data_IF_238262934940
#
_entry.id   IF_238262934940
#
_cell.length_a   1.000
_cell.length_b   1.000
_cell.length_c   1.000
_cell.angle_alpha   90.00
_cell.angle_beta   90.00
_cell.angle_gamma   90.00
#
_symmetry.space_group_name_H-M   'P 1'
#
loop_
_entity.id
_entity.type
_entity.pdbx_description
1 polymer ?
#
# COMPACT_ATOMS: atom_id res chain seq x y z
N UNK A 1 -22.02 -18.00 -8.92
CA UNK A 1 -20.31 -18.06 -9.70
C UNK A 1 -19.73 -16.24 -8.89
N UNK A 2 -19.41 -16.65 -7.63
CA UNK A 2 -18.71 -15.62 -6.70
C UNK A 2 -17.59 -14.90 -7.99
N UNK A 3 -17.67 -13.80 -8.41
CA UNK A 3 -16.75 -12.89 -8.90
C UNK A 3 -15.35 -12.66 -7.66
N UNK A 4 -14.22 -12.76 -8.12
CA UNK A 4 -13.73 -12.05 -6.97
C UNK A 4 -13.27 -10.34 -7.40
N UNK A 5 -13.97 -9.65 -6.35
CA UNK A 5 -13.85 -8.41 -6.67
C UNK A 5 -12.42 -7.66 -6.37
N UNK A 6 -11.57 -7.60 -6.86
CA UNK A 6 -10.65 -7.21 -7.13
C UNK A 6 -10.36 -5.94 -6.47
N UNK A 7 -10.67 -5.34 -5.21
CA UNK A 7 -9.91 -4.46 -4.40
C UNK A 7 -8.84 -4.43 -4.21
N UNK A 8 -7.79 -3.95 -5.05
CA UNK A 8 -6.38 -3.73 -5.11
C UNK A 8 -6.31 -2.61 -4.22
N UNK A 9 -5.79 -3.04 -2.65
CA UNK A 9 -5.79 -1.62 -1.52
C UNK A 9 -4.58 -0.93 -2.41
N UNK A 10 -5.04 -0.40 -3.46
CA UNK A 10 -4.16 1.04 -4.10
C UNK A 10 -4.57 1.85 -3.30
N UNK A 11 -3.62 1.73 -1.98
CA UNK A 11 -2.87 3.21 -1.93
C UNK A 11 -3.49 4.03 -1.06
N UNK A 12 -2.85 4.73 0.17
CA UNK A 12 -2.56 5.84 0.40
C UNK A 12 -4.31 6.56 0.93
N UNK A 13 -4.43 6.73 2.26
CA UNK A 13 -4.47 7.79 2.87
C UNK A 13 -4.29 7.01 4.15
N UNK A 14 -3.27 7.42 4.94
CA UNK A 14 -2.58 7.46 6.15
C UNK A 14 -3.58 9.42 6.71
N UNK A 15 -4.12 9.71 7.28
CA UNK A 15 -5.16 10.39 7.46
C UNK A 15 -5.40 9.88 8.94
N UNK A 16 -4.72 10.75 9.78
CA UNK A 16 -4.80 10.78 11.44
C UNK A 16 -5.17 9.26 12.57
N UNK A 17 -3.57 9.29 12.29
CA UNK A 17 -2.98 8.64 14.08
C UNK A 17 -2.17 8.95 14.42
N UNK A 18 -1.75 10.31 15.24
CA UNK A 18 -0.50 10.44 15.61
C UNK A 18 0.40 9.08 16.71
N UNK A 19 1.19 8.96 16.70
CA UNK A 19 1.83 8.09 17.13
C UNK A 19 2.17 8.83 18.68
N UNK A 20 2.34 7.71 19.72
CA UNK A 20 2.42 8.36 20.92
C UNK A 20 3.77 7.42 21.33
N UNK A 21 4.70 8.42 21.32
CA UNK A 21 6.21 7.87 21.55
C UNK A 21 6.75 8.17 23.39
N UNK A 22 6.89 7.21 24.03
CA UNK A 22 7.23 6.81 25.51
C UNK A 22 8.09 6.07 25.26
N UNK A 23 9.33 7.32 26.03
CA UNK A 23 10.88 6.65 25.78
C UNK A 23 11.03 5.72 27.30
N UNK A 24 11.35 4.28 27.55
CA UNK A 24 12.37 3.99 28.61
C UNK A 24 13.48 3.21 27.43
N UNK A 25 14.56 3.33 27.54
CA UNK A 25 15.45 2.90 26.15
C UNK A 25 16.46 1.48 26.13
N UNK A 26 16.74 1.48 27.39
CA UNK A 26 17.97 0.67 27.47
C UNK A 26 17.70 -1.03 27.90
N UNK A 27 16.27 -1.64 28.66
CA UNK A 27 15.72 -2.89 28.73
C UNK A 27 15.18 -3.13 27.67
N UNK A 28 14.46 -2.41 27.32
CA UNK A 28 13.22 -2.51 26.49
C UNK A 28 14.47 -2.92 25.02
N UNK A 29 15.51 -2.15 24.33
CA UNK A 29 15.79 -3.07 23.35
C UNK A 29 16.45 -4.26 23.58
N UNK A 30 17.13 -4.82 24.29
CA UNK A 30 17.55 -6.43 24.64
C UNK A 30 15.90 -7.24 24.46
N UNK A 31 14.97 -6.91 25.46
CA UNK A 31 13.64 -7.52 24.93
C UNK A 31 13.51 -7.65 24.07
N UNK A 32 13.01 -6.49 23.38
CA UNK A 32 12.67 -6.24 21.69
C UNK A 32 14.02 -7.37 21.04
N UNK A 33 14.69 -7.62 20.76
CA UNK A 33 15.90 -8.31 20.12
C UNK A 33 15.58 -9.39 20.50
N UNK A 34 15.63 -10.08 21.51
CA UNK A 34 14.80 -11.82 21.98
C UNK A 34 13.71 -11.85 21.44
N UNK A 35 12.72 -11.04 21.27
CA UNK A 35 11.24 -11.49 20.92
C UNK A 35 11.40 -11.24 19.07
N UNK A 36 12.89 -10.50 18.40
CA UNK A 36 13.02 -10.17 17.26
C UNK A 36 13.61 -12.06 17.06
N UNK A 37 14.46 -12.08 17.61
CA UNK A 37 15.25 -14.26 17.59
C UNK A 37 13.86 -14.97 17.36
N UNK A 38 12.73 -14.96 18.37
CA UNK A 38 11.55 -15.92 18.18
C UNK A 38 10.59 -15.26 17.21
N UNK A 39 10.43 -14.48 16.27
CA UNK A 39 9.69 -13.73 15.60
C UNK A 39 9.51 -14.58 14.29
N UNK A 40 8.35 -15.10 13.96
CA UNK A 40 8.36 -15.50 12.68
C UNK A 40 8.49 -14.59 11.42
N UNK A 41 8.98 -14.91 10.52
CA UNK A 41 9.63 -14.18 9.11
C UNK A 41 8.21 -13.81 8.35
N UNK A 42 7.56 -12.56 8.72
CA UNK A 42 6.35 -12.46 7.59
C UNK A 42 6.54 -10.94 6.66
N UNK A 43 5.98 -11.40 6.01
CA UNK A 43 6.29 -10.65 4.38
C UNK A 43 7.64 -11.22 3.16
N UNK A 44 7.31 -10.54 2.53
CA UNK A 44 7.96 -11.16 1.23
C UNK A 44 9.56 -10.14 1.50
N UNK A 45 10.58 -10.99 1.18
CA UNK A 45 12.06 -10.11 1.33
C UNK A 45 12.98 -11.05 0.12
N UNK A 46 13.56 -10.19 -0.61
CA UNK A 46 14.46 -10.65 -1.39
C UNK A 46 16.05 -9.57 -1.32
N UNK A 47 17.21 -10.17 -1.14
CA UNK A 47 18.31 -9.48 -2.26
C UNK A 47 18.43 -9.46 -3.70
N UNK A 48 18.77 -8.38 -4.07
CA UNK A 48 18.69 -8.07 -5.91
C UNK A 48 20.24 -7.80 -6.07
N UNK A 49 21.03 -8.80 -7.02
CA UNK A 49 21.94 -8.60 -7.27
C UNK A 49 22.36 -8.12 -8.76
N UNK A 50 23.14 -7.27 -8.82
CA UNK A 50 23.88 -7.44 -10.80
C UNK A 50 25.19 -6.43 -10.80
N UNK A 51 25.98 -7.75 -10.81
CA UNK A 51 27.82 -7.66 -10.57
C UNK A 51 27.98 -7.23 -9.04
N UNK A 52 28.89 -6.07 -8.90
CA UNK A 52 29.20 -6.28 -7.51
C UNK A 52 27.93 -5.07 -6.61
N UNK A 53 26.56 -4.65 -7.29
CA UNK A 53 25.58 -4.02 -6.78
C UNK A 53 24.91 -4.70 -5.92
N UNK A 54 24.08 -4.13 -5.35
CA UNK A 54 23.62 -5.34 -4.11
C UNK A 54 22.20 -4.14 -3.42
N UNK A 55 21.01 -4.64 -3.44
CA UNK A 55 19.53 -3.80 -2.84
C UNK A 55 18.69 -4.79 -2.35
N UNK A 56 17.97 -4.36 -1.54
CA UNK A 56 16.98 -5.15 -0.71
C UNK A 56 15.64 -5.05 -1.11
N UNK A 57 14.90 -5.85 -1.71
CA UNK A 57 13.33 -5.85 -1.87
C UNK A 57 12.49 -5.81 -0.88
N UNK A 58 11.79 -5.43 -0.27
CA UNK A 58 10.70 -6.05 0.50
C UNK A 58 9.40 -5.55 0.47
N UNK A 59 8.38 -6.45 0.64
CA UNK A 59 7.30 -6.36 -0.18
C UNK A 59 6.41 -6.12 0.90
N UNK A 60 5.25 -4.57 1.16
CA UNK A 60 4.47 -4.03 2.49
C UNK A 60 3.52 -4.51 2.09
N UNK A 61 2.61 -4.18 2.76
CA UNK A 61 0.90 -4.22 3.25
C UNK A 61 0.96 -3.20 3.82
N UNK A 62 -0.29 -2.51 3.64
CA UNK A 62 -0.74 -1.16 3.85
C UNK A 62 -1.44 -1.00 5.27
N UNK A 63 -1.60 -1.90 5.68
CA UNK A 63 -2.83 -2.86 7.24
C UNK A 63 -1.96 -3.58 7.67
N UNK A 64 -2.23 -3.86 9.03
CA UNK A 64 -1.37 -4.97 9.30
C UNK A 64 -1.90 -5.14 10.81
N UNK A 65 -1.26 -6.03 11.83
CA UNK A 65 -1.65 -6.36 13.15
C UNK A 65 -0.75 -5.92 13.97
N UNK A 66 -0.61 -6.01 15.65
CA UNK A 66 0.45 -5.40 16.88
C UNK A 66 1.19 -6.67 16.69
N UNK A 67 0.54 -8.00 16.07
CA UNK A 67 1.26 -9.29 16.44
C UNK A 67 2.38 -9.30 15.27
N UNK A 68 2.52 -8.25 14.34
CA UNK A 68 3.36 -8.42 13.36
C UNK A 68 4.82 -8.24 13.41
N UNK A 69 4.90 -7.73 14.86
CA UNK A 69 6.45 -6.77 15.39
C UNK A 69 6.55 -7.25 16.63
N UNK A 70 7.97 -7.25 16.64
CA UNK A 70 9.08 -6.62 15.71
C UNK A 70 8.95 -7.59 14.59
N UNK A 71 9.39 -7.35 13.51
CA UNK A 71 9.55 -8.11 12.41
C UNK A 71 11.06 -9.24 12.93
N UNK A 72 11.32 -10.26 12.76
CA UNK A 72 12.50 -11.15 12.25
C UNK A 72 13.66 -10.82 12.58
N UNK A 73 14.93 -11.38 13.11
CA UNK A 73 16.14 -10.88 13.67
C UNK A 73 17.00 -10.59 11.95
N UNK A 74 16.81 -11.61 11.46
CA UNK A 74 17.21 -11.60 9.88
C UNK A 74 17.04 -10.23 9.59
N UNK A 75 15.72 -10.11 9.14
CA UNK A 75 14.86 -9.10 8.52
C UNK A 75 15.54 -7.71 9.09
N UNK A 76 15.42 -7.62 10.26
CA UNK A 76 16.29 -6.11 10.88
C UNK A 76 17.64 -6.30 10.89
N UNK A 77 18.58 -7.06 10.83
CA UNK A 77 20.16 -7.20 10.29
C UNK A 77 20.31 -6.35 9.14
N UNK A 78 18.94 -7.30 7.88
CA UNK A 78 18.99 -6.50 6.47
C UNK A 78 18.86 -5.20 6.67
N UNK A 79 17.43 -4.67 7.31
CA UNK A 79 17.22 -3.42 7.47
C UNK A 79 18.13 -2.44 7.89
N UNK A 80 19.15 -2.71 9.14
CA UNK A 80 20.07 -2.03 9.75
C UNK A 80 21.61 -2.51 8.90
N UNK A 81 21.55 -3.07 7.80
CA UNK A 81 22.61 -2.66 6.78
C UNK A 81 22.57 -2.26 5.56
N UNK A 82 20.80 -1.84 5.50
CA UNK A 82 20.46 -0.68 4.71
C UNK A 82 20.92 0.98 4.60
N UNK A 83 21.70 1.78 3.84
CA UNK A 83 22.20 2.91 4.02
C UNK A 83 20.84 3.64 4.08
N UNK A 84 19.78 3.61 3.36
CA UNK A 84 18.71 4.37 3.72
C UNK A 84 17.34 3.37 3.48
N UNK A 85 16.28 3.77 3.75
CA UNK A 85 14.46 2.97 3.05
C UNK A 85 14.13 3.59 2.28
N UNK A 86 13.43 3.03 1.36
CA UNK A 86 13.10 3.81 -0.18
C UNK A 86 11.86 2.95 0.36
N UNK A 87 10.60 3.38 0.15
CA UNK A 87 9.16 3.78 0.46
C UNK A 87 8.33 4.00 -1.39
N UNK A 88 7.33 3.53 -1.53
CA UNK A 88 6.83 4.11 -2.75
C UNK A 88 6.52 5.53 -2.65
N UNK A 89 5.74 5.84 -1.75
CA UNK A 89 5.87 7.40 -1.62
C UNK A 89 6.14 7.82 -0.12
N UNK A 90 6.13 8.74 0.30
CA UNK A 90 6.78 9.46 1.85
C UNK A 90 5.10 9.93 1.99
N UNK A 91 4.16 9.16 3.25
CA UNK A 91 2.77 9.55 3.49
C UNK A 91 3.28 9.83 4.77
N UNK A 92 4.74 9.92 5.68
CA UNK A 92 4.63 10.47 6.57
C UNK A 92 4.60 11.75 6.55
N UNK A 93 4.99 12.57 6.04
CA UNK A 93 4.75 14.44 6.30
C UNK A 93 3.31 14.95 6.13
N UNK A 94 2.58 14.65 7.24
CA UNK A 94 1.31 15.04 7.37
C UNK A 94 1.28 16.25 6.78
N UNK A 95 2.05 17.47 6.57
CA UNK A 95 1.73 19.06 5.88
C UNK A 95 1.46 18.64 4.32
N UNK A 96 2.44 17.98 3.72
CA UNK A 96 2.76 17.45 2.29
C UNK A 96 1.12 16.81 1.92
N UNK A 97 0.94 15.35 2.71
CA UNK A 97 -0.08 14.50 2.60
C UNK A 97 -1.41 15.87 2.31
N UNK A 98 -1.50 16.22 3.30
CA UNK A 98 -2.86 17.17 3.65
C UNK A 98 -3.11 18.84 2.75
N UNK A 99 -1.87 19.00 2.13
CA UNK A 99 -1.76 20.02 1.07
C UNK A 99 -2.20 19.49 -0.04
N UNK A 100 -1.55 18.32 -0.92
CA UNK A 100 -1.87 17.37 -2.14
C UNK A 100 -3.07 16.48 -1.29
N UNK A 101 -3.92 16.31 -0.92
CA UNK A 101 -4.82 15.76 -1.00
C UNK A 101 -6.15 17.07 -0.91
N UNK A 102 -5.63 18.20 -0.34
CA UNK A 102 -6.90 18.75 -0.06
C UNK A 102 -7.12 19.93 -1.88
N UNK A 103 -5.70 19.29 -2.90
CA UNK A 103 -5.71 19.90 -3.95
C UNK A 103 -6.19 18.77 -5.02
N UNK A 104 -6.42 17.95 -4.82
CA UNK A 104 -6.12 16.94 -5.63
C UNK A 104 -7.69 15.47 -5.20
N UNK A 105 -8.14 15.48 -4.14
CA UNK A 105 -8.41 14.44 -3.69
C UNK A 105 -10.18 15.18 -3.05
N UNK A 106 -10.69 16.03 -3.01
CA UNK A 106 -11.69 17.09 -2.78
C UNK A 106 -12.01 17.33 -3.60
N UNK A 107 -13.42 17.83 -3.73
CA UNK A 107 -13.91 19.33 -4.74
C UNK A 107 -13.88 20.17 -3.87
N UNK A 108 -13.56 21.82 -4.91
CA UNK A 108 -13.45 23.00 -4.43
C UNK A 108 -14.45 23.56 -3.29
N UNK A 109 -14.26 24.49 -2.93
CA UNK A 109 -15.10 24.93 -1.97
C UNK A 109 -16.06 26.03 -3.39
N UNK A 110 -17.50 25.58 -3.13
CA UNK A 110 -18.40 26.16 -3.87
C UNK A 110 -19.03 24.76 -5.36
N UNK A 111 -18.14 24.44 -5.44
CA UNK A 111 -18.09 23.36 -6.63
C UNK A 111 -19.27 22.09 -6.13
N UNK A 112 -20.23 21.77 -7.37
CA UNK A 112 -21.02 20.92 -6.49
C UNK A 112 -20.52 19.27 -6.17
N UNK A 113 -20.50 18.78 -5.38
CA UNK A 113 -20.28 17.54 -4.58
C UNK A 113 -20.47 16.39 -5.09
N UNK A 114 -19.89 15.09 -5.06
CA UNK A 114 -20.05 14.02 -4.91
C UNK A 114 -21.22 13.54 -5.56
N UNK A 115 -22.04 14.18 -4.73
CA UNK A 115 -24.16 13.68 -4.35
C UNK A 115 -24.53 14.23 -6.06
N UNK A 116 -24.33 15.13 -6.52
CA UNK A 116 -25.26 15.58 -7.80
C UNK A 116 -23.90 14.95 -8.86
N UNK A 117 -22.83 13.95 -8.59
CA UNK A 117 -21.84 13.68 -10.13
C UNK A 117 -22.62 12.38 -10.32
N UNK A 118 -22.98 11.29 -9.16
CA UNK A 118 -23.02 9.49 -9.26
C UNK A 118 -24.67 9.97 -9.55
N UNK A 119 -24.78 8.32 -9.65
CA UNK A 119 -27.43 7.88 -10.10
C UNK A 119 -27.46 8.11 -7.94
N UNK A 120 -28.61 8.15 -8.31
CA UNK A 120 -29.76 8.35 -7.03
C UNK A 120 -29.39 7.01 -6.51
N UNK A 121 -29.00 5.41 -7.18
CA UNK A 121 -29.26 4.29 -6.80
C UNK A 121 -27.42 4.60 -5.87
N UNK A 122 -26.39 4.96 -6.35
CA UNK A 122 -25.30 4.59 -6.19
C UNK A 122 -24.97 5.84 -4.83
N UNK A 123 -25.66 6.81 -4.92
CA UNK A 123 -25.88 7.94 -3.74
C UNK A 123 -26.53 7.17 -2.17
N UNK A 124 -27.82 6.71 -2.64
CA UNK A 124 -28.41 5.93 -1.48
C UNK A 124 -27.11 4.84 -1.06
N UNK A 125 -26.89 4.13 -1.37
CA UNK A 125 -25.64 2.69 -1.21
C UNK A 125 -24.33 3.79 -0.77
N UNK A 126 -24.22 4.40 -0.35
CA UNK A 126 -22.80 5.48 -0.30
C UNK A 126 -23.39 5.96 0.93
N UNK A 127 -24.08 6.22 0.63
CA UNK A 127 -25.14 6.91 2.25
C UNK A 127 -25.17 5.73 3.22
N UNK A 128 -25.74 4.49 2.91
CA UNK A 128 -25.82 3.83 3.30
C UNK A 128 -24.09 3.33 4.49
N UNK A 129 -23.01 3.13 3.54
CA UNK A 129 -21.75 2.85 4.08
C UNK A 129 -20.94 3.75 5.07
N UNK A 130 -21.51 5.06 4.42
CA UNK A 130 -21.30 6.51 5.07
C UNK A 130 -21.38 6.36 6.63
N UNK A 131 -23.20 6.44 6.80
CA UNK A 131 -23.43 5.87 7.89
C UNK A 131 -22.90 4.77 8.67
N UNK A 132 -22.87 3.73 8.20
CA UNK A 132 -22.35 2.54 8.76
C UNK A 132 -20.95 2.96 9.26
N UNK A 133 -19.90 3.28 8.56
CA UNK A 133 -18.50 4.08 9.59
C UNK A 133 -18.77 5.05 10.22
N UNK A 134 -19.91 5.58 10.23
CA UNK A 134 -19.53 7.25 10.99
C UNK A 134 -19.38 8.18 10.34
N UNK A 135 -19.33 8.22 9.20
CA UNK A 135 -18.70 9.20 8.51
C UNK A 135 -19.54 10.67 8.20
N UNK A 136 -19.14 11.72 8.63
CA UNK A 136 -19.69 12.99 8.33
C UNK A 136 -20.32 12.82 6.93
N UNK A 137 -21.23 12.94 6.59
CA UNK A 137 -22.42 13.68 5.13
C UNK A 137 -21.66 14.57 4.69
N UNK A 138 -21.18 15.54 5.13
CA UNK A 138 -20.76 17.03 4.50
C UNK A 138 -19.31 16.68 4.12
N UNK A 139 -18.43 15.68 4.48
CA UNK A 139 -17.08 15.53 4.18
C UNK A 139 -17.20 14.24 3.27
N UNK A 140 -18.07 13.12 3.21
CA UNK A 140 -17.95 12.73 2.37
C UNK A 140 -18.75 13.05 0.79
N UNK A 141 -18.91 14.09 0.91
CA UNK A 141 -20.22 14.36 -0.64
C UNK A 141 -18.79 15.42 -1.10
N UNK A 142 -17.59 16.03 -0.03
CA UNK A 142 -16.74 16.82 -0.65
C UNK A 142 -15.25 15.89 -1.35
N UNK A 143 -15.54 14.45 -1.24
CA UNK A 143 -14.55 13.49 -1.48
C UNK A 143 -14.74 13.59 -3.12
N UNK A 144 -13.64 13.36 -3.80
CA UNK A 144 -14.21 12.92 -5.40
C UNK A 144 -13.91 11.07 -5.24
N UNK A 145 -14.56 10.94 -6.00
CA UNK A 145 -15.13 9.16 -5.97
C UNK A 145 -14.03 8.00 -5.68
N UNK A 146 -12.83 8.33 -6.00
CA UNK A 146 -11.69 7.90 -5.50
C UNK A 146 -11.18 7.18 -4.39
N UNK A 147 -11.17 9.12 -4.02
CA UNK A 147 -10.97 9.20 -2.53
C UNK A 147 -11.39 8.65 -1.63
N UNK A 148 -13.12 8.53 -1.51
CA UNK A 148 -13.93 8.09 -1.18
C UNK A 148 -13.68 6.18 -0.94
N UNK A 149 -13.79 6.19 -2.66
CA UNK A 149 -13.51 4.59 -2.06
C UNK A 149 -12.50 3.62 -1.07
N UNK A 150 -10.96 4.72 -1.35
CA UNK A 150 -10.63 4.09 -0.58
C UNK A 150 -10.56 4.38 0.81
N UNK A 151 -10.99 5.31 0.97
CA UNK A 151 -11.46 5.39 2.82
C UNK A 151 -12.41 4.65 3.13
N UNK A 152 -13.23 4.35 2.72
CA UNK A 152 -14.16 3.42 3.03
C UNK A 152 -13.57 1.68 2.95
N UNK A 153 -13.06 1.65 1.96
CA UNK A 153 -11.97 -0.18 2.06
C UNK A 153 -10.94 -0.35 3.40
N UNK A 154 -10.34 1.39 4.01
CA UNK A 154 -9.40 0.99 4.76
C UNK A 154 -10.32 1.13 5.97
N UNK A 155 -11.25 1.62 6.23
CA UNK A 155 -12.47 1.56 7.26
C UNK A 155 -13.17 0.01 7.24
N UNK A 156 -13.65 -0.74 6.38
CA UNK A 156 -13.80 -1.73 6.60
C UNK A 156 -12.46 -2.33 6.93
N UNK A 157 -11.37 -2.87 6.24
CA UNK A 157 -9.85 -3.14 6.98
C UNK A 157 -9.67 -3.38 8.56
N UNK A 158 -10.07 -1.71 9.17
CA UNK A 158 -9.91 -1.34 10.75
C UNK A 158 -10.85 -2.03 11.07
N UNK A 159 -12.06 -2.50 10.66
CA UNK A 159 -13.28 -2.94 11.44
C UNK A 159 -13.44 -4.67 11.61
N UNK A 160 -12.42 -5.13 10.52
CA UNK A 160 -12.00 -6.43 10.70
C UNK A 160 -10.38 -6.47 11.27
N UNK A 161 -10.45 -5.74 12.24
CA UNK A 161 -8.94 -5.96 12.82
C UNK A 161 -7.64 -5.58 12.36
N UNK A 162 -7.34 -5.11 11.27
CA UNK A 162 -6.41 -4.63 10.73
C UNK A 162 -6.25 -3.13 10.89
N UNK A 163 -5.19 -2.43 11.13
CA UNK A 163 -4.74 -1.13 11.12
C UNK A 163 -3.58 -0.51 10.41
N UNK A 164 -3.78 0.54 9.71
CA UNK A 164 -2.81 1.35 8.87
C UNK A 164 -1.82 1.28 9.67
N UNK A 165 -1.78 2.19 11.68
CA UNK A 165 -0.98 1.77 12.35
C UNK A 165 0.23 1.06 12.67
N UNK A 166 -0.59 -0.82 11.57
CA UNK A 166 0.59 -1.59 12.27
C UNK A 166 0.81 -1.83 10.40
N UNK A 167 0.71 -1.25 9.51
CA UNK A 167 1.08 -1.25 8.43
C UNK A 167 2.67 -1.60 8.15
N UNK A 168 3.00 -2.14 7.19
CA UNK A 168 4.40 -2.51 7.38
C UNK A 168 5.09 -1.06 7.08
N UNK A 169 4.99 0.14 6.24
CA UNK A 169 5.45 0.64 5.76
C UNK A 169 5.79 1.95 7.18
N UNK A 170 4.34 1.85 8.00
CA UNK A 170 4.72 2.63 9.38
C UNK A 170 5.31 1.69 10.08
N UNK A 171 6.10 0.55 9.83
CA UNK A 171 7.53 -0.28 10.87
C UNK A 171 8.19 0.93 9.92
N UNK A 172 8.54 0.62 8.87
CA UNK A 172 9.31 0.88 8.33
C UNK A 172 9.89 2.66 8.63
N UNK A 173 8.87 3.20 8.73
CA UNK A 173 9.09 4.67 8.78
C UNK A 173 9.82 5.08 10.34
N UNK A 174 9.32 4.44 11.40
CA UNK A 174 9.24 4.06 12.20
C UNK A 174 11.07 3.72 12.59
N UNK A 175 11.72 2.26 12.06
CA UNK A 175 12.86 2.24 12.26
C UNK A 175 13.96 3.38 11.03
N UNK A 176 13.53 3.40 10.01
CA UNK A 176 14.29 4.65 9.60
C UNK A 176 14.38 6.10 10.50
N UNK A 177 13.45 6.50 10.86
CA UNK A 177 13.46 7.38 11.69
C UNK A 177 14.28 7.41 13.14
N UNK A 178 14.07 6.00 13.25
CA UNK A 178 14.92 5.69 15.20
C UNK A 178 16.37 5.19 14.84
N UNK A 179 16.54 5.10 13.56
CA UNK A 179 18.00 4.75 13.14
C UNK A 179 18.82 5.50 12.46
N UNK A 180 18.30 6.86 12.32
CA UNK A 180 18.61 7.92 11.74
C UNK A 180 18.90 7.23 10.65
N UNK A 181 17.99 6.71 9.56
CA UNK A 181 18.55 6.82 8.05
C UNK A 181 17.07 7.65 7.50
N UNK A 182 18.26 7.84 6.29
CA UNK A 182 17.00 8.83 5.19
C UNK A 182 15.94 7.75 4.53
N UNK A 183 14.98 8.50 4.71
CA UNK A 183 13.70 8.02 3.99
C UNK A 183 13.65 8.84 2.72
N UNK A 184 13.48 7.51 1.60
CA UNK A 184 13.39 8.00 0.51
C UNK A 184 12.29 7.73 -0.35
N UNK A 185 12.03 8.04 -1.91
CA UNK A 185 10.76 7.80 -2.15
C UNK A 185 11.41 7.22 -3.63
N UNK A 186 10.71 5.87 -3.92
CA UNK A 186 10.42 5.61 -5.31
C UNK A 186 9.80 6.41 -6.83
N UNK A 187 8.27 6.35 -6.01
CA UNK A 187 7.61 7.82 -6.91
C UNK A 187 7.21 8.98 -5.83
N UNK A 188 6.47 9.86 -6.03
CA UNK A 188 6.00 11.22 -5.41
C UNK A 188 4.54 10.49 -5.20
N UNK A 189 3.68 10.95 -3.64
CA UNK A 189 2.62 11.13 -3.43
C UNK A 189 1.90 12.08 -4.40
N UNK A 190 2.38 12.97 -4.95
CA UNK A 190 1.29 13.75 -6.07
C UNK A 190 1.89 12.98 -7.51
N UNK A 191 2.77 11.97 -7.89
CA UNK A 191 2.74 11.35 -8.45
C UNK A 191 1.48 10.11 -8.69
N UNK A 192 1.68 9.55 -7.68
CA UNK A 192 0.76 8.23 -7.28
C UNK A 192 -0.55 9.01 -7.08
N UNK A 193 -1.06 10.06 -6.54
CA UNK A 193 -2.56 10.35 -6.56
C UNK A 193 -2.69 11.57 -7.93
N UNK A 194 -1.95 11.98 -8.94
CA UNK A 194 -2.59 12.02 -10.03
C UNK A 194 -2.65 10.85 -10.91
N UNK A 195 -2.76 9.67 -10.80
CA UNK A 195 -2.86 8.87 -11.07
C UNK A 195 -4.66 8.50 -11.13
N UNK A 196 -4.97 8.72 -10.23
CA UNK A 196 -6.58 8.89 -10.13
C UNK A 196 -6.60 10.77 -10.79
N UNK A 197 -6.58 11.21 -10.62
CA UNK A 197 -6.79 12.52 -10.94
C UNK A 197 -6.96 12.93 -12.74
N UNK A 198 -5.98 12.17 -13.08
CA UNK A 198 -5.95 12.02 -14.05
C UNK A 198 -7.00 10.88 -15.20
N UNK A 199 -7.12 10.17 -14.11
CA UNK A 199 -8.74 9.35 -14.93
C UNK A 199 -9.90 10.06 -15.17
N UNK A 200 -10.78 9.71 -16.09
CA UNK A 200 -12.02 10.55 -16.06
C UNK A 200 -12.94 9.97 -14.94
N UNK A 201 -14.34 11.14 -14.73
CA UNK A 201 -14.76 10.78 -13.80
C UNK A 201 -15.48 9.37 -13.80
N UNK A 202 -15.93 9.12 -15.05
CA UNK A 202 -17.10 8.04 -15.37
C UNK A 202 -15.80 6.67 -14.82
N UNK A 203 -14.47 6.87 -14.62
CA UNK A 203 -13.42 5.77 -14.18
C UNK A 203 -13.49 5.67 -13.26
N UNK A 204 -13.37 7.15 -12.16
CA UNK A 204 -13.56 7.23 -10.81
C UNK A 204 -14.87 6.57 -10.02
N UNK A 205 -15.91 7.07 -10.84
CA UNK A 205 -17.50 6.52 -10.20
C UNK A 205 -17.07 4.91 -10.57
N UNK A 206 -16.78 4.33 -11.52
CA UNK A 206 -17.22 2.82 -11.74
C UNK A 206 -16.05 2.69 -10.61
N UNK A 207 -14.78 3.13 -10.26
CA UNK A 207 -13.87 2.44 -9.06
C UNK A 207 -14.41 2.63 -7.31
N UNK A 208 -15.36 3.43 -7.89
CA UNK A 208 -16.04 4.01 -6.07
C UNK A 208 -17.02 2.96 -6.14
N UNK A 209 -17.85 2.52 -6.82
CA UNK A 209 -19.45 1.63 -7.39
C UNK A 209 -18.79 0.10 -7.07
N UNK A 210 -17.40 -0.02 -7.41
CA UNK A 210 -17.01 -1.46 -7.32
C UNK A 210 -16.67 -1.39 -6.25
N UNK A 211 -16.25 -0.39 -5.44
CA UNK A 211 -15.30 -0.24 -3.98
C UNK A 211 -17.12 -0.55 -3.05
N UNK A 212 -18.16 -0.38 -2.81
CA UNK A 212 -19.60 -0.42 -2.40
C UNK A 212 -19.69 -1.19 -2.46
N UNK A 213 -19.50 -2.03 -4.19
CA UNK A 213 -20.56 -3.72 -4.29
C UNK A 213 -19.67 -4.47 -3.16
N UNK A 214 -18.47 -4.23 -3.39
CA UNK A 214 -17.38 -5.09 -2.28
C UNK A 214 -17.19 -4.89 -1.14
N UNK A 215 -17.91 -3.80 -0.31
CA UNK A 215 -18.27 -3.41 1.29
C UNK A 215 -19.90 -4.43 1.53
N UNK A 216 -20.71 -4.48 0.58
CA UNK A 216 -22.20 -4.79 0.29
C UNK A 216 -22.10 -6.50 0.48
N UNK A 217 -20.99 -6.72 -0.42
CA UNK A 217 -20.93 -8.44 -0.50
C UNK A 217 -20.07 -9.00 0.80
N UNK A 218 -19.33 -8.07 1.56
CA UNK A 218 -17.81 -8.48 2.51
C UNK A 218 -17.06 -9.18 1.90
N UNK A 219 -16.84 -8.93 0.22
CA UNK A 219 -16.04 -9.66 -0.48
C UNK A 219 -14.65 -8.10 -0.05
N UNK A 220 -15.02 -6.99 -0.02
CA UNK A 220 -13.88 -5.99 0.21
C UNK A 220 -13.25 -6.79 1.64
N UNK A 221 -13.54 -7.14 2.18
CA UNK A 221 -13.09 -7.79 3.79
C UNK A 221 -12.02 -9.07 3.19
N UNK A 222 -12.50 -10.13 3.11
CA UNK A 222 -12.40 -11.31 1.88
C UNK A 222 -10.45 -10.97 1.24
N UNK A 223 -10.95 -10.11 0.41
CA UNK A 223 -9.67 -9.65 -0.05
C UNK A 223 -8.40 -9.16 0.78
N UNK A 224 -8.93 -7.97 1.80
CA UNK A 224 -7.85 -7.45 2.11
C UNK A 224 -7.23 -8.41 3.03
N UNK A 225 -8.27 -9.40 3.73
CA UNK A 225 -7.58 -10.75 4.64
C UNK A 225 -6.78 -11.77 3.40
N UNK A 226 -7.29 -12.43 2.31
CA UNK A 226 -6.07 -13.15 1.81
C UNK A 226 -5.02 -12.52 1.25
N UNK A 227 -4.90 -10.71 1.08
CA UNK A 227 -3.68 -10.36 0.80
C UNK A 227 -2.95 -10.62 2.28
N UNK A 228 -3.24 -9.60 3.22
CA UNK A 228 -2.09 -9.50 4.06
C UNK A 228 -1.94 -11.15 4.68
N UNK A 229 -2.92 -12.45 4.56
CA UNK A 229 -2.90 -13.71 5.42
C UNK A 229 -1.49 -14.08 3.96
N UNK A 230 -1.27 -13.97 2.84
CA UNK A 230 -0.13 -14.35 1.68
C UNK A 230 0.78 -13.72 2.37
N UNK A 231 0.76 -12.40 2.39
CA UNK A 231 2.39 -11.38 3.16
C UNK A 231 2.34 -12.33 4.39
N UNK A 232 1.70 -12.22 5.73
CA UNK A 232 2.23 -12.77 6.71
C UNK A 232 2.51 -14.26 6.68
N UNK A 233 2.58 -14.89 5.92
CA UNK A 233 2.73 -16.61 5.46
C UNK A 233 3.89 -16.39 4.71
N UNK A 234 4.25 -15.55 3.82
CA UNK A 234 4.83 -15.71 2.78
C UNK A 234 4.88 -16.10 1.62
N UNK A 235 3.13 -16.79 1.23
CA UNK A 235 2.71 -17.56 0.54
C UNK A 235 2.76 -17.32 -0.56
N UNK A 236 3.95 -17.13 -1.68
CA UNK A 236 3.81 -16.81 -3.16
C UNK A 236 2.93 -17.42 -3.73
N UNK A 237 2.36 -18.78 -3.82
CA UNK A 237 1.45 -19.29 -4.68
C UNK A 237 0.22 -18.34 -4.56
N UNK A 238 -0.24 -17.91 -3.48
CA UNK A 238 -1.53 -16.98 -3.16
C UNK A 238 -1.26 -15.58 -3.75
N UNK A 239 -0.20 -15.19 -3.71
CA UNK A 239 0.15 -13.34 -4.24
C UNK A 239 -0.05 -13.75 -6.15
N UNK A 240 0.55 -14.48 -6.16
CA UNK A 240 0.76 -14.95 -7.86
C UNK A 240 -1.17 -15.72 -8.32
N UNK A 241 -1.19 -16.17 -7.26
CA UNK A 241 -3.54 -16.18 -7.91
C UNK A 241 -3.51 -14.81 -7.95
N UNK A 242 -3.35 -13.98 -6.55
CA UNK A 242 -3.77 -12.95 -6.49
C UNK A 242 -3.64 -11.67 -7.61
N UNK A 243 -2.78 -11.52 -7.93
CA UNK A 243 -2.09 -11.19 -8.94
C UNK A 243 -2.95 -11.47 -10.82
N UNK A 244 -2.85 -13.13 -10.70
CA UNK A 244 -3.46 -13.21 -11.93
C UNK A 244 -5.17 -13.17 -11.98
N UNK A 245 -5.99 -12.98 -10.60
CA UNK A 245 -7.46 -11.99 -10.68
C UNK A 245 -7.38 -10.94 -10.80
N UNK A 246 -6.36 -10.09 -10.17
CA UNK A 246 -6.62 -8.32 -10.67
C UNK A 246 -6.68 -8.42 -12.42
N UNK A 247 -5.60 -9.25 -13.14
CA UNK A 247 -5.73 -9.52 -14.60
C UNK A 247 -6.85 -9.57 -15.11
N UNK A 248 -7.64 -10.53 -14.84
CA UNK A 248 -9.18 -10.72 -15.14
C UNK A 248 -9.92 -9.88 -15.05
N UNK A 249 -9.54 -8.85 -14.99
CA UNK A 249 -10.57 -7.98 -15.14
C UNK A 249 -11.04 -7.15 -16.37
N UNK A 250 -12.60 -7.22 -15.95
CA UNK A 250 -13.66 -7.03 -16.65
C UNK A 250 -14.28 -5.60 -16.74
N UNK A 251 -14.70 -5.23 -15.45
CA UNK A 251 -15.30 -3.63 -15.27
C UNK A 251 -14.23 -2.95 -15.67
N UNK A 252 -14.35 -1.50 -15.96
CA UNK A 252 -13.85 -0.16 -16.00
C UNK A 252 -13.08 0.27 -14.49
N UNK A 253 -13.67 -0.09 -13.48
CA UNK A 253 -13.00 0.28 -12.21
C UNK A 253 -11.91 -1.40 -12.03
N UNK A 254 -12.44 -2.58 -12.60
CA UNK A 254 -11.41 -3.25 -12.28
C UNK A 254 -10.19 -3.11 -13.24
N UNK A 255 -10.39 -2.77 -14.37
CA UNK A 255 -9.42 -2.59 -15.63
C UNK A 255 -8.49 -1.35 -14.56
N UNK A 256 -8.93 -0.38 -14.47
CA UNK A 256 -8.74 0.95 -13.78
C UNK A 256 -7.02 0.49 -13.14
N UNK A 257 -7.49 -0.15 -11.70
CA UNK A 257 -6.70 -1.03 -10.83
C UNK A 257 -5.33 -1.77 -11.53
N UNK A 258 -5.77 -2.71 -12.69
CA UNK A 258 -5.29 -3.51 -13.15
C UNK A 258 -3.86 -2.69 -14.17
N UNK A 259 -4.36 -1.87 -14.56
CA UNK A 259 -3.33 -1.04 -15.97
C UNK A 259 -3.03 0.13 -15.11
N UNK A 260 -3.48 0.99 -14.50
CA UNK A 260 -3.09 2.39 -14.17
C UNK A 260 -2.57 2.34 -12.70
N UNK A 261 -2.58 1.50 -11.53
CA UNK A 261 -2.29 1.25 -10.33
C UNK A 261 -1.30 0.24 -10.17
N UNK A 262 -1.45 -1.05 -11.17
CA UNK A 262 -0.72 -1.78 -11.49
C UNK A 262 0.36 -1.49 -12.07
N UNK A 263 0.68 -2.11 -13.84
CA UNK A 263 1.33 -2.25 -14.33
C UNK A 263 2.19 -1.11 -15.33
N UNK A 264 1.48 0.08 -15.15
CA UNK A 264 1.50 1.15 -15.68
C UNK A 264 2.89 1.48 -15.01
N UNK A 265 2.97 1.71 -13.36
CA UNK A 265 3.91 2.39 -12.95
C UNK A 265 4.96 1.39 -12.46
N UNK A 266 5.05 0.02 -13.20
CA UNK A 266 6.16 -1.12 -12.63
C UNK A 266 7.39 -0.50 -13.64
N UNK A 267 7.20 -0.05 -14.95
CA UNK A 267 8.24 0.24 -15.57
C UNK A 267 9.26 1.49 -15.00
N UNK A 268 8.44 2.48 -14.35
CA UNK A 268 9.40 3.41 -13.36
C UNK A 268 9.71 3.06 -12.00
N UNK A 269 9.32 2.32 -11.73
CA UNK A 269 9.61 1.40 -10.26
C UNK A 269 11.32 0.85 -10.75
N UNK A 270 11.21 0.02 -11.54
CA UNK A 270 12.25 -0.73 -12.06
C UNK A 270 13.69 0.12 -12.42
N UNK A 271 12.79 1.41 -13.33
CA UNK A 271 14.59 2.16 -13.39
C UNK A 271 14.83 2.82 -12.00
N UNK A 272 13.91 3.01 -11.11
CA UNK A 272 14.33 3.88 -9.68
C UNK A 272 15.12 2.84 -8.87
N UNK A 273 14.31 1.33 -8.97
CA UNK A 273 14.72 0.57 -8.67
C UNK A 273 16.81 0.42 -9.05
N UNK A 274 16.86 0.51 -10.30
CA UNK A 274 18.14 0.16 -10.92
C UNK A 274 19.17 1.75 -10.61
N UNK A 275 18.57 2.67 -10.23
CA UNK A 275 19.24 3.62 -10.22
C UNK A 275 19.18 4.00 -8.48
N UNK A 276 18.88 3.60 -7.98
CA UNK A 276 19.25 3.27 -5.92
C UNK A 276 20.32 2.30 -6.12
N UNK A 277 20.08 0.92 -7.16
CA UNK A 277 21.58 -0.30 -7.05
C UNK A 277 22.39 -0.05 -7.99
N UNK A 278 22.82 1.40 -8.52
CA UNK A 278 23.92 1.97 -9.20
C UNK A 278 24.77 3.09 -8.81
N UNK A 279 23.86 3.48 -7.14
CA UNK A 279 24.54 4.39 -6.72
C UNK A 279 25.85 3.60 -5.77
N UNK A 280 26.32 2.71 -5.69
CA UNK A 280 27.20 2.19 -4.95
C UNK A 280 26.68 1.89 -3.31
N UNK A 281 25.66 2.60 -3.12
CA UNK A 281 24.99 2.08 -1.49
C UNK A 281 24.12 1.02 -1.54
N UNK A 282 23.80 0.05 -0.46
CA UNK A 282 22.78 -1.14 0.14
C UNK A 282 21.61 0.16 0.26
N UNK A 283 20.43 0.07 -0.61
CA UNK A 283 18.86 0.33 -0.02
C UNK A 283 17.66 -0.55 0.44
N UNK A 284 17.06 -0.59 1.02
CA UNK A 284 15.82 -0.95 1.42
C UNK A 284 14.65 -0.63 0.65
N UNK A 285 14.81 -0.91 -0.05
CA UNK A 285 13.41 -0.72 -1.17
C UNK A 285 11.67 -1.25 -0.80
N UNK A 286 11.37 -0.60 -0.45
CA UNK A 286 9.71 -1.32 -0.03
C UNK A 286 9.01 -0.62 -0.40
N UNK A 287 7.98 -2.01 -0.98
CA UNK A 287 7.04 -1.65 -2.59
C UNK A 287 5.61 -2.57 -2.17
N UNK A 288 4.34 -2.07 -2.13
CA UNK A 288 3.34 -3.47 -1.95
C UNK A 288 3.58 -4.37 -2.40
N UNK A 289 3.22 -5.44 -1.43
CA UNK A 289 3.64 -7.00 -1.81
C UNK A 289 3.41 -7.24 -3.01
N UNK A 290 1.98 -7.00 -4.09
CA UNK A 290 1.58 -7.41 -4.83
C UNK A 290 2.64 -7.00 -6.11
N UNK A 291 3.30 -6.02 -6.06
CA UNK A 291 3.68 -4.89 -7.15
C UNK A 291 5.02 -6.24 -7.85
N UNK A 292 5.28 -7.17 -6.51
CA UNK A 292 6.67 -7.83 -7.08
C UNK A 292 5.99 -9.56 -7.98
N UNK A 293 5.16 -10.05 -8.11
CA UNK A 293 4.56 -10.78 -8.71
C UNK A 293 3.59 -10.47 -9.92
N UNK A 294 3.82 -11.90 -10.68
CA UNK A 294 3.58 -11.91 -12.01
C UNK A 294 4.29 -11.99 -12.68
N UNK A 295 3.97 -12.29 -14.63
CA UNK A 295 4.65 -11.82 -15.30
C UNK A 295 4.75 -10.49 -15.72
N UNK A 296 4.81 -9.46 -15.35
CA UNK A 296 4.34 -8.49 -15.36
C UNK A 296 5.07 -7.06 -14.54
N UNK A 297 5.12 -8.21 -13.38
CA UNK A 297 5.71 -7.78 -11.35
C UNK A 297 7.15 -7.70 -11.55
N UNK A 298 7.52 -6.83 -10.56
CA UNK A 298 8.76 -6.00 -10.32
C UNK A 298 10.17 -6.99 -10.75
N UNK A 299 9.65 -8.26 -9.70
CA UNK A 299 11.01 -9.42 -9.71
C UNK A 299 10.75 -9.88 -11.39
N UNK A 300 9.98 -10.36 -11.76
CA UNK A 300 10.24 -10.43 -13.69
C UNK A 300 10.89 -9.24 -14.28
N UNK A 301 10.77 -8.29 -14.24
CA UNK A 301 11.18 -7.26 -15.07
C UNK A 301 12.57 -6.54 -14.51
N UNK A 302 12.91 -7.24 -13.43
CA UNK A 302 14.71 -6.77 -12.34
C UNK A 302 15.28 -8.24 -13.18
N UNK A 303 14.82 -9.36 -13.17
CA UNK A 303 15.66 -10.43 -13.91
C UNK A 303 15.95 -10.18 -15.43
N UNK A 304 14.89 -9.89 -16.16
CA UNK A 304 15.35 -9.28 -17.21
C UNK A 304 16.06 -8.07 -17.78
N UNK A 305 16.10 -7.30 -16.34
CA UNK A 305 17.60 -6.29 -16.47
C UNK A 305 18.80 -7.04 -16.20
N UNK A 306 18.89 -8.01 -15.38
CA UNK A 306 19.94 -8.47 -15.26
C UNK A 306 20.20 -8.66 -13.78
N UNK A 307 19.21 -8.65 -13.10
CA UNK A 307 19.53 -8.92 -11.41
C UNK A 307 18.98 -10.49 -11.37
N UNK A 308 20.02 -10.72 -10.40
CA UNK A 308 19.60 -12.25 -9.58
C UNK A 308 18.67 -11.93 -8.33
N UNK A 309 18.08 -12.40 -8.10
CA UNK A 309 17.23 -12.31 -6.77
C UNK A 309 17.04 -13.59 -6.23
N UNK A 310 17.08 -13.31 -5.07
CA UNK A 310 17.29 -14.23 -3.66
C UNK A 310 16.82 -14.18 -2.89
N UNK A 311 15.25 -15.04 -2.43
CA UNK A 311 14.96 -14.46 -1.16
C UNK A 311 15.84 -14.78 0.28
N UNK A 312 15.35 -13.99 1.02
CA UNK A 312 15.85 -13.85 2.74
C UNK A 312 15.31 -14.79 3.03
N UNK A 313 15.90 -15.65 3.39
CA UNK A 313 15.60 -16.87 4.55
C UNK A 313 15.98 -16.76 5.92
#
# INVERSE_FOLDING_TARGET
MHRPLVHALALILFLLLTPHAGAQADSAGDALLKQAEKAPKRGFFWEARKGDRKIYLFGTVHVGRAEFYPPNIEYLRRFNEATAVVLEANVFDAKRVGEVVQKVALYGEGEPGLDTRISEDLKKRVTAQAKRFGLDPDRVWRMKPWMLANTLVILQATGGGYSPAYASESFLFQFATGSGKPLLEIESLELQLSIFERSDQETQVAYLEQAVRGLESGDAEREVRKIVEAWERRDKDAAEQLITEIHKAKSRGERFVADQLFDARHPRMVEAIEKYAASGSVYLVAVGALHYFGSRGLLEMLRARGFTITPVT
#
